data_IF_277918245655
#
_entry.id   IF_277918245655
#
_cell.length_a   1.000
_cell.length_b   1.000
_cell.length_c   1.000
_cell.angle_alpha   90.00
_cell.angle_beta   90.00
_cell.angle_gamma   90.00
#
_symmetry.space_group_name_H-M   'P 1'
#
loop_
_entity.id
_entity.type
_entity.pdbx_description
1 polymer ?
#
# COMPACT_ATOMS: atom_id res chain seq x y z
N UNK A 1 -2.63 20.93 -22.60
CA UNK A 1 -3.54 20.34 -21.58
C UNK A 1 -3.54 21.24 -20.05
N UNK A 2 -4.64 22.15 -19.60
CA UNK A 2 -4.34 22.40 -18.14
C UNK A 2 -5.06 21.33 -17.13
N UNK A 3 -4.46 21.29 -16.34
CA UNK A 3 -5.13 19.70 -15.29
C UNK A 3 -4.89 20.79 -13.60
N UNK A 4 -6.63 20.52 -12.99
CA UNK A 4 -6.26 20.75 -11.73
C UNK A 4 -5.62 19.48 -11.25
N UNK A 5 -4.65 19.84 -10.22
CA UNK A 5 -3.62 18.46 -9.42
C UNK A 5 -3.97 18.54 -7.91
N UNK A 6 -3.89 17.66 -7.03
CA UNK A 6 -3.86 17.66 -5.59
C UNK A 6 -2.37 16.76 -5.28
N UNK A 7 -1.19 17.22 -5.09
CA UNK A 7 -0.45 16.15 -4.47
C UNK A 7 -0.59 15.88 -2.97
N UNK A 8 -0.76 14.26 -2.70
CA UNK A 8 -1.18 14.03 -1.55
C UNK A 8 0.18 13.01 -1.31
N UNK A 9 0.40 12.62 0.22
CA UNK A 9 1.61 11.48 0.57
C UNK A 9 1.18 10.64 1.61
N UNK A 10 1.14 9.29 2.09
CA UNK A 10 0.81 8.33 2.89
C UNK A 10 1.77 7.69 3.27
N UNK A 11 2.88 7.80 4.60
CA UNK A 11 4.01 7.29 4.43
C UNK A 11 5.18 7.66 3.77
N UNK A 12 5.44 8.74 2.94
CA UNK A 12 6.45 8.93 2.46
C UNK A 12 5.70 8.47 0.93
N UNK A 13 4.89 7.70 0.70
CA UNK A 13 4.29 7.46 -0.66
C UNK A 13 3.51 8.71 -1.32
N UNK A 14 3.96 9.09 -2.54
CA UNK A 14 3.12 10.65 -3.07
C UNK A 14 2.09 9.76 -4.46
N UNK A 15 1.04 10.45 -4.72
CA UNK A 15 0.55 10.42 -5.75
C UNK A 15 0.15 12.08 -6.20
N UNK A 16 -0.17 12.21 -7.57
CA UNK A 16 -0.99 13.25 -8.31
C UNK A 16 -2.20 12.34 -8.09
N UNK A 17 -3.18 13.57 -7.65
CA UNK A 17 -5.04 13.28 -7.40
C UNK A 17 -5.39 14.10 -8.66
N UNK A 18 -6.44 13.63 -9.40
CA UNK A 18 -7.08 14.09 -10.44
C UNK A 18 -9.37 14.01 -9.79
N UNK A 19 -8.91 15.20 -9.41
CA UNK A 19 -11.04 15.32 -8.99
C UNK A 19 -12.34 15.05 -10.13
N UNK A 20 -12.07 14.01 -10.48
CA UNK A 20 -13.20 13.42 -11.38
C UNK A 20 -14.85 14.27 -11.39
N UNK A 21 -15.06 13.99 -10.24
CA UNK A 21 -16.29 14.21 -9.52
C UNK A 21 -16.81 15.82 -10.05
N UNK A 22 -15.75 16.53 -10.23
CA UNK A 22 -15.71 18.23 -10.60
C UNK A 22 -15.39 18.15 -12.20
N UNK A 23 -14.45 17.40 -12.69
CA UNK A 23 -13.78 17.74 -14.19
C UNK A 23 -14.11 16.17 -14.79
N UNK A 24 -13.97 16.42 -16.29
CA UNK A 24 -14.08 15.28 -16.95
C UNK A 24 -12.34 14.67 -16.61
N UNK A 25 -12.34 13.54 -16.71
CA UNK A 25 -11.18 12.60 -16.64
C UNK A 25 -10.49 12.70 -17.57
N UNK A 26 -9.03 12.86 -17.74
CA UNK A 26 -8.13 12.66 -19.22
C UNK A 26 -8.39 11.53 -19.89
N UNK A 27 -8.01 11.79 -21.15
CA UNK A 27 -9.02 10.81 -22.24
C UNK A 27 -7.43 9.79 -22.19
N UNK A 28 -6.56 9.83 -21.72
CA UNK A 28 -5.42 8.93 -21.36
C UNK A 28 -4.35 8.96 -20.63
N UNK A 29 -5.00 8.47 -19.40
CA UNK A 29 -4.44 8.72 -17.75
C UNK A 29 -2.72 8.00 -18.16
N UNK A 30 -2.64 6.72 -18.65
CA UNK A 30 -1.25 5.73 -18.67
C UNK A 30 -0.04 6.53 -19.41
N UNK A 31 -0.59 7.52 -20.59
CA UNK A 31 0.20 7.97 -20.95
C UNK A 31 0.62 9.70 -19.94
N UNK A 32 -0.71 10.43 -19.32
CA UNK A 32 -0.56 11.36 -18.63
C UNK A 32 0.81 10.93 -17.56
N UNK A 33 0.61 9.73 -16.44
CA UNK A 33 1.26 9.18 -15.68
C UNK A 33 2.70 9.58 -15.80
N UNK A 34 2.86 9.33 -16.92
CA UNK A 34 4.38 8.56 -17.68
C UNK A 34 4.57 10.28 -17.34
N UNK A 35 3.95 11.15 -18.01
CA UNK A 35 4.65 12.39 -18.22
C UNK A 35 4.76 13.67 -16.83
N UNK A 36 3.55 13.22 -15.97
CA UNK A 36 3.68 14.00 -14.79
C UNK A 36 4.68 13.44 -13.39
N UNK A 37 4.81 12.29 -13.53
CA UNK A 37 5.01 11.29 -12.27
C UNK A 37 6.64 11.82 -12.31
N UNK A 38 7.30 12.13 -13.16
CA UNK A 38 8.56 12.32 -12.97
C UNK A 38 9.14 13.50 -12.35
N UNK A 39 10.31 13.16 -11.67
CA UNK A 39 10.76 13.94 -10.33
C UNK A 39 11.41 15.46 -10.76
N UNK A 40 12.38 15.23 -12.32
CA UNK A 40 12.97 16.30 -12.68
C UNK A 40 12.29 16.90 -13.90
N UNK A 41 11.47 16.38 -14.65
CA UNK A 41 11.02 17.09 -15.60
C UNK A 41 9.62 16.69 -15.50
N UNK A 42 8.92 16.28 -14.67
CA UNK A 42 7.65 16.33 -14.28
C UNK A 42 6.85 16.99 -13.40
N UNK A 43 5.83 16.98 -12.42
CA UNK A 43 5.60 17.59 -11.47
C UNK A 43 6.36 16.56 -10.10
N UNK A 44 6.54 15.33 -10.54
CA UNK A 44 7.05 14.81 -9.46
C UNK A 44 6.08 13.92 -8.10
N UNK A 45 6.10 12.57 -8.47
CA UNK A 45 5.23 11.61 -8.23
C UNK A 45 5.75 10.18 -7.98
N UNK A 46 4.99 9.06 -7.16
CA UNK A 46 4.86 7.81 -7.61
C UNK A 46 3.92 7.19 -8.67
N UNK A 47 2.98 8.32 -9.25
CA UNK A 47 1.84 7.99 -10.02
C UNK A 47 0.99 8.68 -9.98
N UNK A 48 -0.84 8.80 -10.52
CA UNK A 48 -1.49 9.48 -11.09
C UNK A 48 -2.72 8.53 -10.44
N UNK A 49 -3.59 9.74 -9.62
CA UNK A 49 -4.75 8.67 -8.99
C UNK A 49 -5.78 9.26 -9.55
N UNK A 50 -6.75 8.77 -10.21
CA UNK A 50 -7.95 9.14 -10.39
C UNK A 50 -9.53 8.91 -9.39
N UNK A 51 -9.70 10.24 -8.64
CA UNK A 51 -10.73 10.29 -8.25
C UNK A 51 -12.50 9.81 -8.85
N UNK A 52 -13.09 9.24 -9.35
CA UNK A 52 -14.15 8.81 -9.94
C UNK A 52 -15.22 8.78 -9.43
N UNK A 53 -16.55 9.19 -9.76
CA UNK A 53 -17.79 8.78 -9.58
C UNK A 53 -18.05 7.32 -9.44
N UNK A 54 -18.79 6.65 -8.73
CA UNK A 54 -19.16 5.01 -9.51
C UNK A 54 -20.33 4.23 -8.88
N UNK A 55 -20.74 3.67 -9.83
CA UNK A 55 -22.73 2.74 -9.62
C UNK A 55 -22.33 1.80 -8.62
N UNK A 56 -21.72 1.42 -7.71
CA UNK A 56 -21.60 1.05 -6.96
C UNK A 56 -21.29 0.97 -5.79
N UNK A 57 -20.42 2.11 -5.58
CA UNK A 57 -19.83 2.96 -4.11
C UNK A 57 -19.88 4.42 -3.84
N UNK A 58 -19.69 4.69 -3.09
CA UNK A 58 -19.34 6.34 -2.83
C UNK A 58 -18.27 6.56 -3.99
N UNK A 59 -17.57 6.33 -4.05
CA UNK A 59 -16.29 6.74 -4.95
C UNK A 59 -15.61 5.37 -5.84
N UNK A 60 -14.87 5.68 -6.57
CA UNK A 60 -13.88 4.74 -7.94
C UNK A 60 -12.50 5.33 -7.95
N UNK A 61 -11.89 4.65 -7.12
CA UNK A 61 -10.18 5.18 -7.68
C UNK A 61 -9.80 3.76 -8.61
N UNK A 62 -9.35 4.69 -9.49
CA UNK A 62 -8.24 4.35 -10.99
C UNK A 62 -6.87 4.54 -10.04
N UNK A 63 -5.43 4.06 -10.33
CA UNK A 63 -4.20 4.44 -10.36
C UNK A 63 -3.23 3.94 -11.06
N UNK A 64 -2.46 4.76 -11.87
CA UNK A 64 -1.52 4.44 -12.54
C UNK A 64 0.15 4.99 -11.98
N UNK A 65 1.17 3.89 -12.37
CA UNK A 65 2.21 3.97 -11.47
C UNK A 65 3.31 5.14 -12.84
N UNK A 66 4.19 5.76 -11.99
CA UNK A 66 4.95 6.34 -13.02
C UNK A 66 5.39 5.91 -14.22
N UNK A 67 4.93 4.20 -14.62
CA UNK A 67 5.61 4.07 -15.81
C UNK A 67 4.11 3.93 -16.63
N UNK A 68 3.40 4.38 -15.94
CA UNK A 68 2.20 4.45 -17.14
C UNK A 68 0.88 2.54 -16.85
N UNK A 69 1.85 1.75 -15.51
CA UNK A 69 1.08 0.74 -15.66
C UNK A 69 -0.65 1.04 -14.40
N UNK A 70 -1.49 0.02 -14.58
CA UNK A 70 -2.49 0.57 -13.71
C UNK A 70 -2.11 -0.64 -12.58
N UNK A 71 -2.10 0.04 -11.50
CA UNK A 71 -2.89 -0.80 -9.83
C UNK A 71 -3.38 -1.13 -10.17
N UNK A 72 -3.89 -2.01 -9.18
CA UNK A 72 -4.95 -2.45 -8.63
C UNK A 72 -5.14 -2.14 -6.98
N UNK A 73 -4.49 -1.50 -6.49
CA UNK A 73 -4.80 -0.92 -5.28
C UNK A 73 -3.83 -0.72 -4.61
N UNK A 74 -3.64 1.28 -4.18
CA UNK A 74 -2.56 1.26 -3.04
C UNK A 74 -3.13 1.31 -1.67
N UNK A 75 -2.41 1.01 -0.78
CA UNK A 75 -2.91 1.12 0.87
C UNK A 75 -2.71 2.28 1.50
N UNK A 76 -1.78 3.39 0.54
CA UNK A 76 -1.15 4.68 1.06
C UNK A 76 -2.12 5.67 -0.26
N UNK A 77 -2.39 5.19 -1.33
CA UNK A 77 -2.84 5.78 -1.88
C UNK A 77 -4.51 6.37 -1.82
N UNK A 78 -4.88 5.17 -0.96
CA UNK A 78 -6.73 4.93 -0.77
C UNK A 78 -6.58 5.73 0.32
N UNK A 79 -6.14 5.91 1.30
CA UNK A 79 -6.13 6.68 2.40
C UNK A 79 -6.38 7.63 2.08
N UNK A 80 -5.20 8.39 1.24
CA UNK A 80 -5.29 9.60 1.11
C UNK A 80 -6.37 10.16 -0.18
N UNK A 81 -6.95 9.70 -0.69
CA UNK A 81 -8.59 9.51 -1.26
C UNK A 81 -9.71 9.47 0.07
N UNK A 82 -9.34 9.00 0.77
CA UNK A 82 -10.26 8.79 1.66
C UNK A 82 -10.35 10.20 2.82
N UNK A 83 -9.13 10.27 3.31
CA UNK A 83 -9.01 12.06 3.73
C UNK A 83 -9.25 12.85 3.16
N UNK A 84 -9.29 12.82 1.68
CA UNK A 84 -9.89 13.90 0.74
C UNK A 84 -11.26 14.05 0.88
N UNK A 85 -11.99 12.83 0.33
CA UNK A 85 -13.11 12.87 0.45
C UNK A 85 -14.29 12.74 1.74
N UNK A 86 -13.60 12.54 3.00
CA UNK A 86 -13.60 12.57 4.02
C UNK A 86 -13.80 14.12 4.79
N UNK A 87 -12.76 14.89 4.27
CA UNK A 87 -13.20 16.87 4.07
C UNK A 87 -13.83 17.21 3.17
N UNK A 88 -14.51 16.78 2.33
CA UNK A 88 -15.30 17.12 1.22
C UNK A 88 -16.52 16.90 1.66
N UNK A 89 -17.28 15.88 2.37
CA UNK A 89 -18.06 15.01 3.12
C UNK A 89 -18.23 15.39 4.79
N UNK A 90 -18.15 16.06 5.14
CA UNK A 90 -17.55 16.05 6.34
C UNK A 90 -18.62 15.39 7.51
N UNK A 91 -19.75 15.02 7.15
CA UNK A 91 -20.97 14.42 7.79
C UNK A 91 -20.86 12.86 7.79
N UNK A 92 -20.01 12.07 6.62
CA UNK A 92 -19.83 11.33 6.19
C UNK A 92 -18.45 10.69 7.22
N UNK A 93 -18.69 8.95 7.79
CA UNK A 93 -17.43 8.29 8.93
C UNK A 93 -17.05 7.14 8.00
N UNK A 94 -18.15 6.66 6.96
CA UNK A 94 -17.62 5.74 6.27
C UNK A 94 -17.69 5.96 5.16
N UNK A 95 -16.68 5.38 4.05
CA UNK A 95 -17.14 5.10 2.56
C UNK A 95 -16.76 4.15 2.19
N UNK A 96 -17.22 3.57 1.22
CA UNK A 96 -16.79 2.42 0.35
C UNK A 96 -16.03 2.84 -0.89
N UNK A 97 -15.13 2.77 -1.56
CA UNK A 97 -14.32 2.95 -2.28
C UNK A 97 -14.55 1.79 -3.54
N UNK A 98 -14.58 2.05 -5.26
CA UNK A 98 -14.59 0.91 -5.60
C UNK A 98 -12.97 0.93 -6.17
N UNK A 99 -12.57 -0.16 -6.35
CA UNK A 99 -10.89 -0.59 -6.69
C UNK A 99 -11.30 -1.55 -7.62
N UNK A 100 -9.58 -1.95 -8.03
CA UNK A 100 -9.41 -3.02 -9.10
C UNK A 100 -9.18 -4.19 -8.13
N UNK A 101 -9.31 -4.26 -6.88
CA UNK A 101 -9.17 -5.29 -5.84
C UNK A 101 -10.71 -5.42 -5.15
N UNK A 102 -11.73 -5.17 -5.89
CA UNK A 102 -12.87 -4.82 -4.90
C UNK A 102 -13.22 -4.27 -4.60
N UNK A 103 -14.13 -3.61 -3.55
CA UNK A 103 -14.49 -2.68 -2.75
C UNK A 103 -14.15 -2.39 -1.58
N UNK A 104 -13.52 -1.00 -1.08
CA UNK A 104 -12.41 -1.12 -0.17
C UNK A 104 -13.58 -0.36 1.55
N UNK A 105 -13.98 -0.75 2.46
CA UNK A 105 -14.62 0.20 3.22
C UNK A 105 -13.39 0.70 4.01
N UNK A 106 -13.60 2.53 4.02
CA UNK A 106 -12.65 3.34 5.04
C UNK A 106 -13.38 3.71 5.71
N UNK A 107 -13.09 4.18 7.20
CA UNK A 107 -13.98 4.58 8.60
C UNK A 107 -13.17 6.45 8.66
N UNK A 108 -13.30 7.10 8.70
CA UNK A 108 -13.13 8.16 9.71
C UNK A 108 -12.26 7.93 10.94
N UNK A 109 -11.54 7.79 11.35
CA UNK A 109 -10.76 7.94 12.70
C UNK A 109 -11.19 9.36 13.59
N UNK A 110 -11.56 9.26 14.63
CA UNK A 110 -11.97 10.29 15.94
C UNK A 110 -10.85 10.46 16.44
N UNK A 111 -10.54 12.04 15.63
CA UNK A 111 -9.43 12.59 16.16
C UNK A 111 -8.19 13.35 15.14
N UNK A 112 -8.45 13.05 14.37
CA UNK A 112 -7.42 13.57 13.25
C UNK A 112 -6.77 12.94 11.71
N UNK A 113 -6.13 13.55 10.88
CA UNK A 113 -6.31 12.99 9.40
C UNK A 113 -5.77 11.81 9.32
N UNK A 114 -5.99 10.68 10.02
CA UNK A 114 -6.15 9.12 9.53
C UNK A 114 -7.34 8.60 9.15
N UNK A 115 -7.07 7.81 8.25
CA UNK A 115 -8.25 6.41 7.70
C UNK A 115 -7.45 5.11 8.11
N UNK A 116 -9.06 4.78 8.71
CA UNK A 116 -8.60 3.16 8.94
C UNK A 116 -9.38 2.58 7.57
N UNK A 117 -8.28 1.57 6.61
CA UNK A 117 -8.91 0.84 6.00
C UNK A 117 -9.04 -0.25 5.78
N UNK A 118 -10.29 -1.03 5.40
CA UNK A 118 -10.17 -2.61 5.28
C UNK A 118 -9.45 -3.29 4.45
N UNK A 119 -8.36 -3.62 5.23
CA UNK A 119 -7.67 -4.44 3.89
C UNK A 119 -7.75 -6.34 4.01
N UNK A 120 -9.31 -6.48 4.54
CA UNK A 120 -9.79 -7.86 4.36
C UNK A 120 -8.55 -8.95 5.05
N UNK A 121 -8.66 -10.25 4.40
CA UNK A 121 -7.72 -11.44 5.66
C UNK A 121 -6.60 -11.44 5.30
N UNK A 122 -5.46 -11.94 5.49
CA UNK A 122 -4.37 -12.54 5.38
C UNK A 122 -4.31 -14.27 5.41
N UNK A 123 -3.69 -14.43 4.27
CA UNK A 123 -3.59 -15.77 3.98
C UNK A 123 -2.28 -16.32 3.95
N UNK A 124 -1.55 -16.85 5.28
CA UNK A 124 -0.76 -17.33 5.47
C UNK A 124 0.00 -19.00 4.56
N UNK A 125 1.05 -18.55 4.03
CA UNK A 125 1.52 -19.86 3.28
C UNK A 125 0.77 -19.65 1.51
N UNK A 126 0.20 -18.70 1.49
CA UNK A 126 -0.20 -18.52 0.27
C UNK A 126 1.19 -18.98 -0.90
N UNK A 127 0.71 -19.53 -1.37
CA UNK A 127 1.81 -20.44 -2.68
C UNK A 127 0.82 -20.85 -3.61
N UNK A 128 0.81 -21.06 -4.97
CA UNK A 128 -0.06 -21.56 -5.92
C UNK A 128 0.18 -23.07 -5.72
N UNK A 129 1.54 -23.91 -4.87
CA UNK A 129 1.30 -24.99 -4.58
C UNK A 129 1.01 -25.59 -4.03
N UNK A 130 -0.27 -26.30 -3.64
CA UNK A 130 -0.71 -27.60 -2.62
C UNK A 130 0.54 -28.50 -2.10
N UNK A 131 1.01 -27.82 -0.73
CA UNK A 131 2.07 -28.17 0.02
C UNK A 131 3.17 -28.03 0.11
N UNK A 132 2.80 -26.39 -0.32
CA UNK A 132 4.31 -25.92 0.07
C UNK A 132 4.33 -25.04 1.38
N UNK A 133 5.61 -25.54 2.23
CA UNK A 133 5.51 -25.34 3.37
C UNK A 133 5.00 -24.03 4.08
N UNK A 134 4.67 -23.61 5.44
CA UNK A 134 4.42 -22.16 5.90
C UNK A 134 5.55 -21.75 5.98
N UNK A 135 6.68 -21.89 5.86
CA UNK A 135 7.74 -21.46 5.52
C UNK A 135 8.81 -21.78 4.80
N UNK A 136 9.04 -20.64 4.15
CA UNK A 136 10.77 -20.93 3.02
C UNK A 136 12.38 -21.02 3.53
N UNK A 137 13.33 -21.92 3.50
CA UNK A 137 14.66 -21.19 3.79
C UNK A 137 15.76 -20.70 3.14
N UNK A 138 15.78 -19.40 2.84
CA UNK A 138 16.35 -18.96 2.23
C UNK A 138 17.90 -18.08 2.02
N UNK A 139 18.83 -18.80 1.81
CA UNK A 139 20.25 -18.37 2.55
C UNK A 139 20.26 -18.40 3.79
N UNK A 140 19.75 -19.20 4.65
CA UNK A 140 19.39 -19.63 6.18
C UNK A 140 18.41 -19.04 6.52
N UNK A 141 17.61 -18.11 5.27
CA UNK A 141 16.73 -16.96 6.79
C UNK A 141 15.41 -17.80 6.27
N UNK A 142 14.46 -17.87 7.37
CA UNK A 142 13.33 -17.88 7.65
C UNK A 142 12.62 -16.99 6.62
N UNK A 143 11.51 -17.08 5.62
CA UNK A 143 11.14 -16.75 4.99
C UNK A 143 9.42 -17.32 4.69
N UNK A 144 8.29 -16.19 5.22
CA UNK A 144 7.29 -16.82 5.37
C UNK A 144 6.20 -16.25 4.51
N UNK A 145 5.88 -16.93 3.13
CA UNK A 145 4.88 -16.64 2.47
C UNK A 145 3.00 -15.96 2.98
N UNK A 146 2.80 -15.46 2.41
CA UNK A 146 2.02 -15.20 3.14
C UNK A 146 0.73 -13.69 1.79
N UNK A 147 -0.37 -13.89 1.49
CA UNK A 147 -0.65 -13.23 0.31
C UNK A 147 -2.15 -12.30 1.58
N UNK A 148 -2.04 -11.03 0.70
CA UNK A 148 -2.92 -9.82 1.25
C UNK A 148 -3.48 -9.42 -0.20
N UNK A 149 -4.00 -9.92 -0.85
CA UNK A 149 -4.39 -10.10 -2.28
C UNK A 149 -3.29 -9.92 -3.38
N UNK A 150 -2.45 -9.68 -2.99
CA UNK A 150 -0.65 -9.83 -3.58
C UNK A 150 0.14 -10.86 -3.02
N UNK A 151 1.01 -11.33 -3.54
CA UNK A 151 1.76 -11.94 -2.82
C UNK A 151 3.34 -11.62 -1.83
N UNK A 152 3.03 -11.65 -0.58
CA UNK A 152 4.33 -10.87 0.09
C UNK A 152 5.04 -11.76 0.61
N UNK A 153 6.46 -12.28 1.03
CA UNK A 153 7.37 -12.63 1.59
C UNK A 153 8.16 -12.16 2.89
N UNK A 154 7.61 -12.41 3.83
CA UNK A 154 8.05 -11.77 4.61
C UNK A 154 9.22 -12.93 5.76
N UNK A 155 10.35 -12.12 6.29
CA UNK A 155 11.26 -12.58 6.89
C UNK A 155 11.31 -11.57 8.34
N UNK A 156 11.55 -12.14 9.33
CA UNK A 156 11.59 -11.71 10.45
C UNK A 156 13.22 -11.99 10.85
N UNK A 157 13.96 -11.01 11.80
CA UNK A 157 15.59 -10.79 11.19
C UNK A 157 16.02 -9.92 12.69
N UNK A 158 17.47 -9.99 12.90
CA UNK A 158 18.04 -8.61 14.27
C UNK A 158 18.22 -7.71 13.20
N UNK A 159 18.86 -6.76 13.98
CA UNK A 159 19.53 -5.70 13.91
C UNK A 159 20.99 -5.90 12.24
N UNK A 160 21.27 -5.03 11.44
CA UNK A 160 22.25 -5.84 10.27
C UNK A 160 21.60 -6.47 9.57
N UNK A 161 20.28 -7.19 10.09
CA UNK A 161 19.46 -8.22 8.90
C UNK A 161 19.03 -7.57 7.91
N UNK A 162 18.89 -6.40 7.65
CA UNK A 162 18.51 -5.22 6.48
C UNK A 162 19.13 -5.52 5.32
N UNK A 163 20.40 -5.67 5.52
CA UNK A 163 21.43 -5.75 4.25
C UNK A 163 21.39 -7.19 3.73
N UNK A 164 20.54 -7.75 4.29
CA UNK A 164 20.19 -9.10 3.44
C UNK A 164 19.06 -9.33 2.18
N UNK A 165 17.94 -7.99 2.24
CA UNK A 165 17.06 -7.76 1.80
C UNK A 165 16.74 -7.82 0.42
N UNK A 166 17.76 -7.44 -0.41
CA UNK A 166 17.97 -7.17 -1.77
C UNK A 166 18.37 -8.74 -2.34
N UNK A 167 19.52 -9.32 -1.48
CA UNK A 167 19.77 -11.06 -2.39
C UNK A 167 18.50 -11.50 -1.71
N UNK A 168 17.53 -11.54 -0.38
CA UNK A 168 16.46 -12.00 -0.40
C UNK A 168 15.13 -11.97 -1.69
N UNK A 169 15.23 -10.66 -1.88
CA UNK A 169 14.20 -10.46 -3.00
C UNK A 169 14.35 -10.96 -4.32
N UNK A 170 16.10 -11.17 -4.69
CA UNK A 170 16.50 -11.53 -6.10
C UNK A 170 16.52 -13.52 -6.02
N UNK A 171 16.72 -13.76 -4.95
CA UNK A 171 16.09 -15.19 -4.97
C UNK A 171 15.12 -15.62 -4.22
N UNK A 172 13.86 -14.84 -4.10
CA UNK A 172 12.48 -15.30 -3.70
C UNK A 172 11.85 -14.79 -5.19
N UNK A 173 11.95 -14.07 -5.75
CA UNK A 173 11.71 -13.60 -7.36
C UNK A 173 11.93 -14.56 -8.41
N UNK A 174 13.06 -15.48 -8.27
CA UNK A 174 13.10 -16.70 -9.41
C UNK A 174 12.68 -17.83 -8.86
N UNK A 175 12.02 -18.16 -7.55
CA UNK A 175 11.17 -19.22 -7.44
C UNK A 175 10.39 -19.38 -7.88
N UNK A 176 10.08 -21.01 -8.88
CA UNK A 176 8.89 -21.34 -9.27
C UNK A 176 7.33 -20.95 -8.75
N UNK A 177 7.57 -20.80 -7.30
CA UNK A 177 6.26 -20.43 -6.15
C UNK A 177 5.61 -19.52 -6.75
N UNK A 178 6.40 -18.02 -6.90
CA UNK A 178 5.70 -17.15 -7.10
C UNK A 178 6.00 -16.62 -8.77
N UNK A 179 5.66 -16.99 -9.68
CA UNK A 179 5.59 -17.27 -10.75
C UNK A 179 5.69 -15.49 -11.85
N UNK A 180 4.80 -14.90 -10.72
CA UNK A 180 4.76 -13.15 -10.85
C UNK A 180 5.27 -12.57 -10.32
N UNK A 181 6.37 -13.36 -9.61
CA UNK A 181 7.22 -12.53 -8.47
C UNK A 181 6.58 -11.76 -7.18
N UNK A 182 7.05 -11.77 -6.63
CA UNK A 182 6.45 -11.52 -4.69
C UNK A 182 7.05 -10.36 -4.13
N UNK A 183 6.77 -9.74 -3.43
CA UNK A 183 6.99 -8.33 -2.27
C UNK A 183 7.93 -8.92 -1.40
N UNK A 184 8.62 -8.25 -1.10
CA UNK A 184 9.54 -9.36 0.21
C UNK A 184 9.90 -8.01 1.01
N UNK A 185 9.49 -7.95 2.25
CA UNK A 185 9.71 -7.21 3.45
C UNK A 185 10.85 -8.06 4.69
N UNK A 186 11.57 -7.25 5.13
CA UNK A 186 12.42 -7.76 6.10
C UNK A 186 11.91 -6.77 7.48
N UNK A 187 11.32 -7.57 8.31
CA UNK A 187 11.14 -7.01 9.53
C UNK A 187 11.85 -7.45 11.08
N UNK A 188 12.18 -6.49 11.59
CA UNK A 188 13.19 -6.39 12.84
C UNK A 188 11.99 -5.67 14.25
N UNK A 189 11.44 -7.06 14.98
CA UNK A 189 10.57 -6.38 15.85
C UNK A 189 11.15 -5.74 16.90
N UNK A 190 10.94 -4.80 17.39
CA UNK A 190 11.37 -4.23 18.90
C UNK A 190 10.66 -4.53 19.92
N UNK A 191 9.44 -5.22 19.80
CA UNK A 191 8.87 -5.32 21.02
C UNK A 191 7.08 -5.91 20.99
N UNK A 192 6.42 -6.39 21.24
CA UNK A 192 4.88 -7.47 21.10
C UNK A 192 4.01 -6.16 20.41
N UNK A 193 4.52 -5.03 19.56
CA UNK A 193 3.67 -4.12 19.24
C UNK A 193 4.23 -3.11 18.43
N UNK A 194 5.59 -3.39 18.18
CA UNK A 194 6.61 -2.67 17.00
C UNK A 194 7.29 -3.47 16.52
N UNK A 195 7.19 -2.83 15.26
CA UNK A 195 8.53 -3.23 14.48
C UNK A 195 8.93 -2.76 13.16
N UNK A 196 10.58 -2.58 12.72
CA UNK A 196 11.08 -1.61 11.97
C UNK A 196 10.66 -2.35 10.77
N UNK A 197 10.89 -2.15 9.64
CA UNK A 197 10.53 -2.85 8.45
C UNK A 197 11.29 -2.18 7.17
N UNK A 198 11.56 -3.13 6.49
CA UNK A 198 11.69 -2.63 5.19
C UNK A 198 10.68 -3.13 4.10
N UNK A 199 11.53 -3.18 2.84
CA UNK A 199 10.23 -3.64 1.61
C UNK A 199 10.88 -3.56 0.15
N UNK A 200 11.36 -4.54 -0.22
CA UNK A 200 10.92 -4.61 -1.70
C UNK A 200 10.24 -4.70 -2.72
N UNK A 201 9.09 -3.95 -3.45
CA UNK A 201 8.17 -4.22 -3.95
C UNK A 201 8.44 -4.70 -5.49
N UNK A 202 7.53 -5.66 -6.27
CA UNK A 202 7.91 -6.30 -7.17
C UNK A 202 7.61 -5.34 -8.32
N UNK A 203 8.56 -5.16 -8.99
CA UNK A 203 8.28 -4.15 -10.30
C UNK A 203 8.57 -2.58 -9.91
N UNK A 204 8.62 -2.32 -8.52
CA UNK A 204 9.21 -0.85 -7.86
C UNK A 204 10.08 -0.45 -7.25
N UNK A 205 10.99 -1.89 -6.74
CA UNK A 205 12.37 -1.78 -6.29
C UNK A 205 12.11 -1.38 -4.63
N UNK A 206 13.31 -1.02 -3.69
CA UNK A 206 12.69 -0.64 -2.51
C UNK A 206 11.98 0.84 -2.29
N UNK A 207 11.21 0.42 -1.50
CA UNK A 207 9.88 1.80 -1.45
C UNK A 207 9.71 2.02 0.13
N UNK A 208 9.50 3.16 0.15
CA UNK A 208 9.29 4.18 1.25
C UNK A 208 8.37 3.08 2.34
N UNK A 209 7.28 2.84 1.71
CA UNK A 209 5.95 2.26 2.76
C UNK A 209 5.65 1.27 2.12
N UNK A 210 4.88 0.33 2.35
CA UNK A 210 4.26 -0.48 1.43
C UNK A 210 2.96 -1.07 2.54
N UNK A 211 1.34 -0.59 1.94
CA UNK A 211 0.02 -0.64 2.70
C UNK A 211 0.09 -2.59 3.17
N UNK A 212 -0.09 -3.29 2.07
CA UNK A 212 -0.03 -4.60 2.01
C UNK A 212 1.23 -5.22 2.70
N UNK A 213 2.30 -4.81 2.39
CA UNK A 213 3.40 -5.73 3.23
C UNK A 213 3.12 -5.17 4.74
N UNK A 214 2.37 -3.97 5.01
CA UNK A 214 2.52 -3.59 6.39
C UNK A 214 1.39 -5.09 7.32
N UNK A 215 0.32 -5.21 6.45
CA UNK A 215 -0.83 -5.98 6.84
C UNK A 215 0.11 -7.71 7.05
N UNK A 216 1.02 -8.34 5.53
CA UNK A 216 1.53 -9.12 5.88
C UNK A 216 2.58 -9.56 7.06
N UNK A 217 3.66 -8.37 7.27
CA UNK A 217 4.62 -8.43 8.57
C UNK A 217 3.58 -8.55 10.11
N UNK A 218 2.33 -8.19 10.19
CA UNK A 218 1.68 -8.17 11.22
C UNK A 218 0.71 -9.52 11.49
N UNK A 219 0.44 -9.93 9.97
CA UNK A 219 -0.01 -11.45 10.00
C UNK A 219 0.66 -12.85 10.08
N UNK A 220 2.08 -12.19 9.63
CA UNK A 220 2.65 -13.38 10.01
C UNK A 220 3.60 -13.17 11.27
N UNK A 221 3.98 -11.87 11.79
CA UNK A 221 4.15 -11.61 13.50
C UNK A 221 3.33 -12.03 14.10
N UNK A 222 1.95 -12.41 13.84
CA UNK A 222 0.68 -12.75 14.90
C UNK A 222 0.66 -14.18 14.89
N UNK A 223 0.97 -14.79 13.63
CA UNK A 223 1.33 -16.60 13.61
C UNK A 223 2.14 -16.94 14.11
N UNK A 224 3.40 -16.26 14.25
CA UNK A 224 4.56 -16.78 15.05
C UNK A 224 4.77 -16.18 16.30
N UNK A 225 3.38 -15.69 16.78
CA UNK A 225 3.41 -15.20 18.36
C UNK A 225 4.53 -13.86 18.49
N UNK A 226 5.11 -13.11 17.66
CA UNK A 226 6.09 -12.16 17.84
C UNK A 226 5.22 -10.91 18.07
N UNK A 227 3.50 -10.54 17.87
CA UNK A 227 2.62 -9.62 18.06
C UNK A 227 1.51 -10.41 18.33
N UNK A 228 0.98 -9.60 19.80
CA UNK A 228 -0.34 -9.73 20.36
C UNK A 228 -1.65 -9.79 19.13
N UNK A 229 -2.61 -10.39 18.97
CA UNK A 229 -3.01 -10.31 18.08
C UNK A 229 -4.62 -9.09 18.84
N UNK A 230 -5.09 -8.50 18.36
CA UNK A 230 -5.95 -7.31 18.73
C UNK A 230 -5.55 -6.27 19.15
N UNK A 231 -4.14 -6.56 19.43
CA UNK A 231 -3.60 -4.99 19.89
C UNK A 231 -3.16 -4.73 18.50
N UNK A 232 -3.12 -2.61 18.52
CA UNK A 232 -2.44 -2.31 17.29
C UNK A 232 -0.92 -2.60 16.94
N UNK A 233 -0.91 -2.89 16.09
CA UNK A 233 0.84 -2.64 15.45
C UNK A 233 1.26 -1.74 14.76
N UNK A 234 2.47 -1.38 15.11
CA UNK A 234 3.19 0.14 14.87
C UNK A 234 4.40 -0.61 13.91
N UNK A 235 4.34 -0.37 12.94
CA UNK A 235 5.34 -0.73 11.63
C UNK A 235 5.40 0.37 11.54
N UNK A 236 7.40 0.59 11.33
CA UNK A 236 8.39 1.85 11.45
C UNK A 236 8.61 1.28 10.18
N UNK A 237 8.56 1.89 8.68
CA UNK A 237 9.12 1.88 7.43
C UNK A 237 9.96 3.44 7.42
N UNK A 238 10.60 3.57 6.59
CA UNK A 238 11.40 4.30 5.86
C UNK A 238 10.85 6.18 5.99
N UNK A 239 9.54 5.94 5.10
CA UNK A 239 8.59 6.92 5.05
C UNK A 239 7.83 7.18 5.94
N UNK A 240 7.66 6.49 6.95
CA UNK A 240 6.78 6.88 8.30
C UNK A 240 6.19 5.17 8.87
N UNK A 241 5.03 5.56 9.99
CA UNK A 241 4.78 4.80 10.29
C UNK A 241 3.07 4.46 9.71
N UNK A 242 3.19 2.86 9.68
CA UNK A 242 1.74 2.29 9.62
C UNK A 242 1.61 1.38 10.60
N UNK A 243 -0.19 1.47 11.12
CA UNK A 243 -0.71 0.75 12.07
C UNK A 243 -1.57 -0.44 11.18
N UNK A 244 -1.27 -1.44 12.24
CA UNK A 244 -1.95 -2.53 11.77
C UNK A 244 -2.91 -3.20 12.79
N UNK A 245 -4.02 -3.49 12.45
CA UNK A 245 -4.47 -4.16 13.85
C UNK A 245 -5.46 -5.38 13.41
N UNK A 246 -5.69 -6.50 14.02
CA UNK A 246 -6.31 -7.51 13.27
C UNK A 246 -7.86 -7.46 14.39
N UNK A 247 -9.44 -7.56 13.48
CA UNK A 247 -10.25 -7.77 14.36
C UNK A 247 -10.55 -9.04 14.97
N UNK A 248 -11.62 -8.79 15.43
CA UNK A 248 -11.98 -10.29 15.75
C UNK A 248 -12.58 -11.32 14.74
N UNK A 249 -13.09 -10.86 13.87
CA UNK A 249 -13.59 -11.37 12.51
C UNK A 249 -11.92 -11.85 11.74
N UNK A 250 -11.14 -11.95 12.18
CA UNK A 250 -9.40 -12.31 11.66
C UNK A 250 -9.50 -11.25 10.38
N UNK A 251 -10.03 -9.91 9.95
CA UNK A 251 -9.83 -9.31 8.88
C UNK A 251 -8.89 -8.25 9.56
N UNK A 252 -7.99 -7.59 8.79
CA UNK A 252 -6.96 -6.63 8.81
C UNK A 252 -7.29 -4.90 8.95
N UNK A 253 -7.09 -4.06 9.30
CA UNK A 253 -7.37 -3.09 9.44
C UNK A 253 -6.20 -1.94 9.47
N UNK A 254 -5.71 -1.24 8.26
CA UNK A 254 -4.47 -0.75 8.00
C UNK A 254 -4.86 1.11 8.34
N UNK A 255 -3.86 1.76 9.31
CA UNK A 255 -4.04 3.53 9.27
C UNK A 255 -2.77 3.46 9.17
N UNK A 256 -2.86 5.03 8.83
CA UNK A 256 -1.84 5.95 9.05
C UNK A 256 -1.76 7.33 8.63
N UNK A 257 -0.79 8.00 8.72
CA UNK A 257 -0.88 9.33 8.62
C UNK A 257 -1.18 9.55 6.89
N UNK A 258 -1.83 10.30 6.79
CA UNK A 258 -1.94 11.78 5.14
C UNK A 258 -1.68 13.08 5.42
N UNK A 259 -1.05 13.69 4.30
CA UNK A 259 -0.99 15.04 3.82
C UNK A 259 -1.23 15.24 2.64
N UNK A 260 -1.71 16.67 2.47
CA UNK A 260 -1.72 16.78 1.28
C UNK A 260 -0.74 18.19 1.04
N UNK A 261 0.16 18.14 0.47
CA UNK A 261 1.63 18.13 -0.19
C UNK A 261 0.97 19.76 -0.40
N UNK A 262 0.23 20.08 -1.27
CA UNK A 262 0.14 20.85 -2.54
C UNK A 262 -1.37 20.91 -3.20
N UNK A 263 -1.79 21.55 -3.43
CA UNK A 263 -2.80 22.00 -4.89
C UNK A 263 -2.99 22.84 -5.74
N UNK A 264 -2.53 22.08 -6.92
CA UNK A 264 -2.71 23.44 -8.54
C UNK A 264 -2.63 22.85 -9.38
N UNK A 265 -2.94 23.92 -10.41
CA UNK A 265 -3.10 24.08 -11.71
C UNK A 265 -1.99 23.95 -12.71
N UNK A 266 -1.95 22.90 -13.77
CA UNK A 266 -0.58 22.30 -14.64
C UNK A 266 -0.55 22.88 -15.47
N UNK A 267 -0.62 23.60 -17.00
CA UNK A 267 -0.31 23.53 -18.04
C UNK A 267 0.80 22.14 -18.53
N UNK A 268 -0.10 21.39 -19.25
CA UNK A 268 0.96 20.30 -19.96
C UNK A 268 0.76 20.59 -20.96
N UNK A 269 2.12 20.37 -21.54
CA UNK A 269 2.00 20.41 -22.92
C UNK A 269 1.44 18.95 -23.81
N UNK A 270 0.75 19.25 -25.42
CA UNK A 270 0.13 17.73 -25.59
C UNK A 270 1.15 17.13 -25.69
#
# INVERSE_FOLDING_TARGET
MTLDLIKMQGAGNDYLFFDGFLKTPPKNPRTLARRISPRQNGIGADGLVLMLPSAVADAKMLMFNSDGSEGKMCGNAIRCMGDYLFKKENEKNILQIETLSGIKTLYRHKGGNCVLVNMGKAVLGATKRAGVPFFLRLGGVLAYPVSVGNPHLVCFGKEGDFELLERLFLVANRLACFPLGVNVEMAIQKDETTAQVRVIERGSGETLSCGTGAVAVAAVGIGLGYFSPQKPIALQFKGGHLIVKQDKTGDFWLTGDTKTVYEGRFEIED
#
